data_IF_582788402449
#
_entry.id   IF_582788402449
#
_cell.length_a   1.000
_cell.length_b   1.000
_cell.length_c   1.000
_cell.angle_alpha   90.00
_cell.angle_beta   90.00
_cell.angle_gamma   90.00
#
_symmetry.space_group_name_H-M   'P 1'
#
loop_
_entity.id
_entity.type
_entity.pdbx_description
1 polymer ?
#
# COMPACT_ATOMS: atom_id res chain seq x y z
N UNK A 1 -28.80 -5.09 -14.09
CA UNK A 1 -27.66 -5.54 -15.05
C UNK A 1 -27.72 -6.44 -15.91
N UNK A 2 -28.08 -5.54 -17.13
CA UNK A 2 -28.52 -6.84 -18.28
C UNK A 2 -27.52 -7.96 -18.90
N UNK A 3 -26.42 -8.06 -18.66
CA UNK A 3 -25.43 -8.80 -18.66
C UNK A 3 -24.72 -8.81 -20.08
N UNK A 4 -24.90 -7.39 -20.51
CA UNK A 4 -24.28 -6.99 -21.86
C UNK A 4 -22.94 -6.48 -21.73
N UNK A 5 -22.14 -7.41 -22.34
CA UNK A 5 -20.62 -6.67 -22.19
C UNK A 5 -20.37 -5.43 -22.18
N UNK A 6 -19.60 -4.19 -21.78
CA UNK A 6 -19.82 -2.90 -21.97
C UNK A 6 -18.55 -2.52 -23.37
N UNK A 7 -17.82 -4.13 -23.51
CA UNK A 7 -16.76 -3.78 -24.38
C UNK A 7 -16.09 -5.36 -24.37
N UNK A 8 -15.78 -5.57 -25.86
CA UNK A 8 -14.89 -7.32 -26.11
C UNK A 8 -13.63 -6.90 -26.22
N UNK A 9 -13.19 -5.51 -26.88
CA UNK A 9 -11.38 -4.99 -27.50
C UNK A 9 -10.57 -5.28 -26.51
N UNK A 10 -9.60 -6.38 -26.56
CA UNK A 10 -8.39 -6.58 -25.95
C UNK A 10 -7.81 -5.32 -25.35
N UNK A 11 -7.93 -4.88 -23.72
CA UNK A 11 -6.91 -4.19 -23.28
C UNK A 11 -5.52 -4.48 -23.57
N UNK A 12 -5.02 -3.25 -24.37
CA UNK A 12 -3.39 -3.63 -24.64
C UNK A 12 -2.35 -2.67 -23.48
N UNK A 13 -1.41 -3.48 -22.71
CA UNK A 13 -0.68 -2.86 -21.90
C UNK A 13 0.66 -3.28 -23.06
N UNK A 14 1.49 -2.17 -22.98
CA UNK A 14 2.95 -2.35 -23.69
C UNK A 14 3.73 -3.01 -22.77
N UNK A 15 4.31 -3.70 -22.54
CA UNK A 15 5.38 -4.31 -21.67
C UNK A 15 6.51 -3.68 -21.55
N UNK A 16 7.45 -3.35 -20.80
CA UNK A 16 8.59 -2.87 -20.59
C UNK A 16 9.72 -3.09 -21.54
N UNK A 17 10.57 -1.99 -21.92
CA UNK A 17 11.35 -2.51 -22.88
C UNK A 17 12.32 -3.34 -21.95
N UNK A 18 13.29 -4.24 -22.68
CA UNK A 18 13.97 -5.72 -22.13
C UNK A 18 13.09 -6.60 -21.88
N UNK A 19 11.91 -6.71 -21.19
CA UNK A 19 11.31 -7.78 -20.17
C UNK A 19 11.24 -9.08 -21.18
N UNK A 20 11.04 -8.59 -22.50
CA UNK A 20 10.82 -10.16 -23.20
C UNK A 20 12.36 -10.79 -23.56
N UNK A 21 13.64 -10.14 -23.51
CA UNK A 21 14.41 -10.38 -24.11
C UNK A 21 15.26 -11.29 -22.75
N UNK A 22 15.37 -10.16 -21.86
CA UNK A 22 15.84 -11.25 -20.94
C UNK A 22 15.22 -12.31 -20.17
N UNK A 23 13.87 -12.79 -20.45
CA UNK A 23 13.35 -13.67 -20.14
C UNK A 23 13.32 -14.99 -21.10
N UNK A 24 13.85 -14.63 -22.08
CA UNK A 24 14.07 -15.91 -23.31
C UNK A 24 15.59 -16.39 -23.44
N UNK A 25 16.44 -15.55 -22.55
CA UNK A 25 17.96 -16.11 -23.25
C UNK A 25 18.40 -16.30 -21.18
N UNK A 26 19.24 -17.36 -21.54
CA UNK A 26 19.70 -18.65 -20.33
C UNK A 26 20.26 -16.97 -19.77
N UNK A 27 19.81 -17.08 -18.77
CA UNK A 27 20.55 -15.73 -17.34
C UNK A 27 21.67 -15.93 -17.32
N UNK A 28 23.08 -15.22 -17.00
CA UNK A 28 24.58 -15.60 -16.65
C UNK A 28 24.63 -15.53 -15.44
N UNK A 29 23.61 -14.81 -14.55
CA UNK A 29 23.68 -14.75 -13.40
C UNK A 29 23.16 -15.50 -12.07
N UNK A 30 23.88 -16.13 -11.74
CA UNK A 30 24.02 -16.55 -10.20
C UNK A 30 23.14 -16.63 -8.84
N UNK A 31 21.81 -15.84 -9.17
CA UNK A 31 21.10 -15.42 -8.04
C UNK A 31 19.98 -16.20 -7.99
N UNK A 32 19.61 -16.71 -6.61
CA UNK A 32 18.31 -16.95 -6.24
C UNK A 32 17.26 -16.59 -6.32
N UNK A 33 16.66 -15.57 -7.39
CA UNK A 33 15.22 -14.60 -6.92
C UNK A 33 14.69 -13.71 -8.18
N UNK A 34 15.11 -14.19 -9.94
CA UNK A 34 14.32 -13.64 -10.58
C UNK A 34 13.65 -14.70 -11.38
N UNK A 35 12.58 -15.47 -10.63
CA UNK A 35 11.62 -16.42 -11.03
C UNK A 35 10.51 -15.25 -10.56
N UNK A 36 10.49 -14.56 -10.24
CA UNK A 36 9.27 -13.96 -9.38
C UNK A 36 8.09 -13.57 -11.09
N UNK A 37 7.24 -14.92 -11.25
CA UNK A 37 6.76 -14.34 -12.26
C UNK A 37 5.99 -12.81 -11.96
N UNK A 38 5.45 -12.56 -13.40
CA UNK A 38 4.69 -11.45 -13.29
C UNK A 38 3.37 -11.36 -12.83
N UNK A 39 3.31 -10.90 -11.79
CA UNK A 39 2.08 -10.80 -10.97
C UNK A 39 0.63 -9.70 -11.49
N UNK A 40 0.08 -9.62 -12.59
CA UNK A 40 -1.31 -9.20 -13.43
C UNK A 40 -2.06 -9.01 -12.22
N UNK A 41 -2.14 -7.64 -12.03
CA UNK A 41 -3.70 -7.72 -11.07
C UNK A 41 -4.08 -6.63 -12.01
N UNK A 42 -5.60 -6.93 -11.96
CA UNK A 42 -6.61 -5.78 -12.55
C UNK A 42 -7.59 -5.42 -11.02
N UNK A 43 -7.98 -4.13 -10.86
CA UNK A 43 -8.74 -3.53 -9.94
C UNK A 43 -9.69 -2.56 -10.32
N UNK A 44 -11.02 -2.81 -9.99
CA UNK A 44 -11.90 -1.92 -10.75
C UNK A 44 -12.61 -0.68 -9.34
N UNK A 45 -12.36 0.28 -10.02
CA UNK A 45 -12.96 1.35 -8.79
C UNK A 45 -13.86 1.75 -9.59
N UNK A 46 -14.99 1.67 -8.81
CA UNK A 46 -16.51 2.13 -8.90
C UNK A 46 -16.84 3.40 -8.53
N UNK A 47 -16.20 4.37 -7.70
CA UNK A 47 -16.53 5.48 -7.65
C UNK A 47 -16.43 6.56 -8.37
N UNK A 48 -15.10 5.97 -9.70
CA UNK A 48 -15.07 6.95 -10.74
C UNK A 48 -15.18 6.43 -11.91
N UNK A 49 -15.49 5.01 -12.12
CA UNK A 49 -15.17 3.97 -13.67
C UNK A 49 -14.53 3.81 -14.11
N UNK A 50 -13.24 3.61 -13.01
CA UNK A 50 -11.86 3.09 -13.91
C UNK A 50 -11.28 1.48 -13.31
N UNK A 51 -10.81 1.18 -14.51
CA UNK A 51 -10.45 0.19 -14.79
C UNK A 51 -8.93 0.05 -14.57
N UNK A 52 -7.92 -0.24 -13.23
CA UNK A 52 -6.71 -0.24 -12.80
C UNK A 52 -5.81 -1.39 -13.43
N UNK A 53 -4.84 -1.29 -14.23
CA UNK A 53 -4.35 -2.84 -15.00
C UNK A 53 -2.71 -2.60 -14.31
N UNK A 54 -1.97 -3.60 -13.69
CA UNK A 54 -0.51 -3.45 -13.29
C UNK A 54 0.09 -4.53 -14.00
N UNK A 55 0.50 -4.58 -14.83
CA UNK A 55 1.89 -6.02 -15.21
C UNK A 55 3.02 -6.37 -14.31
N UNK A 56 3.72 -5.27 -14.41
CA UNK A 56 5.04 -5.46 -13.73
C UNK A 56 5.35 -5.03 -12.46
N UNK A 57 4.70 -4.42 -11.96
CA UNK A 57 4.36 -3.95 -10.51
C UNK A 57 5.08 -2.21 -10.41
N UNK A 58 5.33 -1.63 -11.59
CA UNK A 58 6.19 -0.77 -12.14
C UNK A 58 5.10 0.18 -12.75
N UNK A 59 4.75 -0.46 -13.67
CA UNK A 59 3.43 -0.33 -14.99
C UNK A 59 1.81 -0.15 -13.81
N UNK A 60 1.65 1.46 -14.20
CA UNK A 60 0.30 1.23 -13.87
C UNK A 60 -0.38 2.25 -14.88
N UNK A 61 -1.70 1.31 -15.66
CA UNK A 61 -2.47 2.28 -17.09
C UNK A 61 -4.22 1.79 -16.35
N UNK A 62 -4.55 2.99 -15.93
CA UNK A 62 -5.86 3.25 -15.82
C UNK A 62 -6.69 3.21 -17.23
N UNK A 63 -7.74 2.61 -17.26
CA UNK A 63 -8.87 2.39 -18.62
C UNK A 63 -9.98 3.01 -18.19
N UNK A 64 -10.83 4.01 -18.72
CA UNK A 64 -12.53 4.09 -18.39
C UNK A 64 -13.30 2.66 -18.59
N UNK A 65 -14.03 2.59 -17.77
CA UNK A 65 -14.02 1.14 -17.41
C UNK A 65 -15.64 0.71 -18.82
N UNK A 66 -15.97 2.10 -19.03
CA UNK A 66 -17.42 1.70 -20.04
C UNK A 66 -16.69 1.43 -21.53
N UNK A 67 -15.58 2.37 -21.98
CA UNK A 67 -15.37 2.49 -23.34
C UNK A 67 -14.41 1.45 -23.22
N UNK A 68 -13.23 1.52 -22.64
CA UNK A 68 -11.96 0.28 -22.48
C UNK A 68 -10.63 1.28 -22.83
N UNK A 69 -11.05 2.70 -23.43
CA UNK A 69 -10.35 3.49 -23.69
C UNK A 69 -9.12 4.10 -22.24
N UNK A 70 -8.04 4.37 -22.68
CA UNK A 70 -6.59 4.30 -21.60
C UNK A 70 -6.95 6.15 -21.66
N UNK A 71 -7.29 6.33 -20.19
CA UNK A 71 -7.16 7.32 -19.25
C UNK A 71 -5.47 8.04 -18.97
N UNK A 72 -4.96 7.06 -18.26
CA UNK A 72 -3.36 7.70 -18.30
C UNK A 72 -2.24 6.42 -17.96
N UNK A 73 -1.61 6.75 -18.01
CA UNK A 73 -0.43 5.83 -17.77
C UNK A 73 0.90 6.37 -16.52
N UNK A 74 1.37 5.65 -15.83
CA UNK A 74 2.46 5.80 -14.53
C UNK A 74 3.46 4.67 -14.95
N UNK A 75 4.69 5.31 -14.96
CA UNK A 75 5.32 4.12 -14.37
C UNK A 75 6.49 5.02 -13.24
N UNK A 76 6.90 3.83 -12.14
CA UNK A 76 7.34 4.49 -10.91
C UNK A 76 8.85 4.54 -11.14
N UNK A 77 9.53 4.19 -12.06
CA UNK A 77 10.72 4.17 -12.71
C UNK A 77 11.83 3.43 -12.04
N UNK A 78 11.22 1.93 -11.25
CA UNK A 78 12.21 1.49 -10.70
C UNK A 78 13.14 0.52 -11.29
N UNK A 79 13.81 -0.51 -11.10
CA UNK A 79 14.22 -1.34 -11.93
C UNK A 79 13.73 -2.59 -11.61
N UNK A 80 13.39 -3.55 -12.78
CA UNK A 80 12.85 -5.39 -12.42
C UNK A 80 13.57 -5.78 -11.32
N UNK A 81 14.92 -5.43 -11.14
CA UNK A 81 15.61 -6.15 -10.24
C UNK A 81 14.87 -5.31 -8.69
N UNK A 82 14.91 -4.41 -8.42
CA UNK A 82 14.27 -3.92 -7.58
C UNK A 82 13.32 -4.90 -6.34
N UNK A 83 13.68 -5.97 -5.43
CA UNK A 83 13.87 -6.00 -4.64
C UNK A 83 12.45 -5.87 -3.51
N UNK A 84 12.17 -4.14 -3.90
CA UNK A 84 11.56 -3.44 -2.98
C UNK A 84 9.67 -3.45 -3.27
N UNK A 85 9.85 -3.50 -4.34
CA UNK A 85 8.18 -3.03 -4.52
C UNK A 85 7.97 -5.12 -4.81
N UNK A 86 7.32 -5.51 -3.65
CA UNK A 86 6.53 -6.80 -3.90
C UNK A 86 4.99 -6.91 -4.29
N UNK A 87 4.55 -6.11 -3.55
CA UNK A 87 3.25 -6.14 -3.49
C UNK A 87 2.14 -4.71 -4.49
N UNK A 88 1.07 -5.54 -4.74
CA UNK A 88 0.28 -4.30 -5.39
C UNK A 88 0.12 -3.01 -4.85
N UNK A 89 -0.37 -1.70 -5.39
CA UNK A 89 -0.59 -1.11 -4.46
C UNK A 89 -2.24 -1.21 -3.50
N UNK A 90 -2.47 -0.34 -2.85
CA UNK A 90 -3.48 -0.06 -1.91
C UNK A 90 -4.64 0.74 -2.95
N UNK A 91 -5.81 0.51 -3.46
CA UNK A 91 -6.67 1.66 -4.20
C UNK A 91 -7.58 1.86 -3.00
N UNK A 92 -7.95 3.21 -2.92
CA UNK A 92 -9.15 3.78 -2.18
C UNK A 92 -10.16 3.93 -3.36
N UNK A 93 -11.42 4.62 -3.30
CA UNK A 93 -12.04 5.30 -3.90
C UNK A 93 -11.29 5.99 -5.12
N UNK A 94 -10.66 6.86 -4.06
CA UNK A 94 -9.76 8.80 -4.46
C UNK A 94 -8.28 8.46 -4.89
N UNK A 95 -7.99 7.00 -4.50
CA UNK A 95 -5.94 7.24 -4.62
C UNK A 95 -5.69 5.34 -5.01
N UNK A 96 -4.74 5.51 -5.31
CA UNK A 96 -3.93 5.03 -5.79
C UNK A 96 -2.80 5.03 -4.63
N UNK A 97 -2.01 3.98 -3.81
CA UNK A 97 -1.07 4.22 -2.61
C UNK A 97 -0.09 3.00 -3.16
N UNK A 98 1.25 3.61 -3.75
CA UNK A 98 2.27 2.33 -4.16
C UNK A 98 2.83 2.56 -2.89
N UNK A 99 3.50 1.67 -3.03
CA UNK A 99 4.30 0.32 -1.94
C UNK A 99 5.66 1.17 -2.00
N UNK A 100 6.09 2.23 -2.74
CA UNK A 100 7.40 3.40 -2.45
C UNK A 100 6.54 4.43 -1.54
N UNK A 101 5.19 4.88 -1.67
CA UNK A 101 4.62 5.18 -0.78
C UNK A 101 4.12 6.56 -1.39
N UNK A 102 4.41 6.24 -2.69
CA UNK A 102 3.68 7.33 -3.57
C UNK A 102 2.15 7.23 -3.70
N UNK A 103 1.34 8.44 -3.72
CA UNK A 103 0.12 8.48 -4.03
C UNK A 103 -0.25 8.72 -4.84
N UNK A 104 -1.08 8.72 -5.45
CA UNK A 104 -1.62 8.73 -6.78
C UNK A 104 -3.20 9.14 -7.08
N UNK A 105 -3.46 9.98 -7.52
CA UNK A 105 -4.66 10.18 -7.81
C UNK A 105 -5.40 9.42 -8.66
N UNK A 106 -6.69 8.65 -8.65
CA UNK A 106 -7.01 7.58 -9.14
C UNK A 106 -7.33 7.95 -10.94
N UNK A 107 -8.05 8.73 -11.13
CA UNK A 107 -9.05 9.89 -12.36
C UNK A 107 -7.65 10.42 -13.34
N UNK A 108 -6.22 10.72 -12.32
CA UNK A 108 -5.00 11.48 -13.35
C UNK A 108 -4.35 10.47 -13.72
N UNK A 109 -3.75 9.90 -12.14
CA UNK A 109 -2.90 9.24 -12.46
C UNK A 109 -1.21 10.06 -11.69
N UNK A 110 -1.93 11.12 -11.16
CA UNK A 110 -0.94 12.21 -10.75
C UNK A 110 -0.37 11.98 -9.50
N UNK A 111 1.08 12.65 -8.92
CA UNK A 111 0.83 12.97 -7.44
C UNK A 111 -0.07 13.53 -6.88
N UNK A 112 -1.05 12.71 -5.70
CA UNK A 112 -1.84 13.36 -5.05
C UNK A 112 -2.27 12.91 -3.35
N UNK A 113 -3.15 13.29 -2.42
CA UNK A 113 -3.62 12.88 -1.02
C UNK A 113 -2.27 13.35 -0.51
N UNK A 114 -2.61 12.71 0.85
CA UNK A 114 -2.25 12.43 2.03
C UNK A 114 -0.51 12.19 1.74
N UNK A 115 0.54 13.73 1.91
CA UNK A 115 1.90 12.88 1.78
C UNK A 115 2.53 12.62 2.98
N UNK A 116 2.06 12.08 4.15
CA UNK A 116 1.79 11.62 5.23
C UNK A 116 2.49 10.13 4.68
N UNK A 117 2.06 9.38 3.96
CA UNK A 117 2.24 8.21 3.40
C UNK A 117 3.51 7.92 3.00
N UNK A 118 3.90 8.71 2.30
CA UNK A 118 5.48 8.85 1.52
C UNK A 118 6.64 8.62 2.82
N UNK A 119 6.05 9.27 4.23
CA UNK A 119 7.11 8.91 5.08
C UNK A 119 7.11 7.10 5.79
N UNK A 120 6.64 6.28 5.32
CA UNK A 120 6.49 5.40 5.44
C UNK A 120 7.71 4.62 6.86
N UNK A 121 8.96 5.19 6.64
CA UNK A 121 9.44 5.19 7.57
C UNK A 121 10.30 3.61 7.64
N UNK A 122 10.21 3.40 8.68
CA UNK A 122 10.77 1.88 8.43
C UNK A 122 10.42 0.79 9.02
N UNK A 123 9.62 0.13 7.54
CA UNK A 123 8.66 -1.14 7.68
C UNK A 123 8.71 -2.32 6.52
N UNK A 124 8.78 -3.08 6.44
CA UNK A 124 8.72 -4.37 5.28
C UNK A 124 7.20 -4.75 4.88
N UNK A 125 6.20 -4.11 5.17
CA UNK A 125 5.06 -4.58 4.72
C UNK A 125 4.26 -3.52 4.11
N UNK A 126 3.45 -4.22 3.49
CA UNK A 126 2.60 -3.20 2.40
C UNK A 126 1.65 -1.91 3.29
N UNK A 127 1.36 -1.17 2.06
CA UNK A 127 0.27 -0.76 2.51
C UNK A 127 -1.57 -1.34 2.78
N UNK A 128 -2.05 -1.32 3.22
CA UNK A 128 -3.39 -1.88 3.66
C UNK A 128 -4.19 -1.13 3.79
N UNK A 129 -5.28 -0.46 3.09
CA UNK A 129 -5.88 0.31 3.55
C UNK A 129 -8.17 0.78 3.18
N UNK A 130 -8.20 1.43 2.99
CA UNK A 130 -9.43 1.88 2.57
C UNK A 130 -9.78 3.33 2.34
N UNK A 131 -10.80 4.02 1.95
CA UNK A 131 -11.31 5.54 2.30
C UNK A 131 -11.14 6.54 3.50
N UNK A 132 -10.96 5.90 4.61
CA UNK A 132 -10.95 6.34 5.72
C UNK A 132 -9.12 6.57 6.40
N UNK A 133 -8.97 4.82 5.89
CA UNK A 133 -7.64 4.97 6.36
C UNK A 133 -6.21 3.66 5.61
N UNK A 134 -5.59 4.33 6.32
CA UNK A 134 -4.24 3.16 5.08
C UNK A 134 -3.47 3.15 6.79
N UNK A 135 -2.91 1.26 6.97
CA UNK A 135 -2.37 0.85 7.94
C UNK A 135 -0.65 0.80 7.19
N UNK A 136 0.04 0.97 8.11
CA UNK A 136 1.47 0.32 7.28
C UNK A 136 2.32 0.34 8.47
N UNK A 137 3.57 -0.40 8.67
CA UNK A 137 4.41 -0.37 9.75
C UNK A 137 5.26 0.93 9.59
N UNK A 138 5.39 1.55 10.63
CA UNK A 138 6.76 3.01 11.00
C UNK A 138 7.33 2.21 11.81
N UNK A 139 8.61 1.35 11.88
CA UNK A 139 8.81 0.72 13.50
C UNK A 139 7.94 0.00 14.14
N UNK A 140 6.52 0.52 14.50
CA UNK A 140 5.96 -0.17 14.91
C UNK A 140 4.78 -0.24 13.69
N UNK A 141 3.41 -0.92 14.25
CA UNK A 141 1.77 -0.72 13.82
C UNK A 141 1.88 0.83 13.93
N UNK A 142 1.03 0.96 12.57
CA UNK A 142 0.69 2.40 12.47
C UNK A 142 -0.53 2.48 10.88
N UNK A 143 -1.80 3.63 11.81
CA UNK A 143 -2.40 3.54 10.87
C UNK A 143 -2.31 5.05 10.26
N UNK A 144 -2.66 6.19 8.84
CA UNK A 144 -2.91 7.16 8.57
C UNK A 144 -4.23 7.15 8.53
N UNK A 145 -4.83 8.01 8.89
CA UNK A 145 -6.02 8.87 8.75
C UNK A 145 -6.00 9.50 7.45
N UNK A 146 -6.85 8.96 6.37
CA UNK A 146 -6.65 10.19 4.76
C UNK A 146 -7.74 11.33 5.16
N UNK A 147 -8.01 11.62 5.95
CA UNK A 147 -8.67 12.77 6.17
C UNK A 147 -8.14 14.02 6.53
N UNK A 148 -7.44 13.84 7.36
CA UNK A 148 -6.88 14.37 9.07
C UNK A 148 -5.58 14.52 8.41
N UNK A 149 -4.79 13.30 7.67
CA UNK A 149 -3.74 13.35 7.12
C UNK A 149 -2.66 12.84 8.86
N UNK A 150 -3.32 12.68 9.87
CA UNK A 150 -2.52 12.27 11.35
C UNK A 150 -2.37 10.84 11.12
N UNK A 151 -0.96 10.59 11.45
CA UNK A 151 -0.82 9.16 12.03
C UNK A 151 -0.75 8.62 13.27
N UNK A 152 -0.88 7.51 13.69
CA UNK A 152 -1.49 7.22 15.16
C UNK A 152 -0.62 5.88 14.98
N UNK A 153 0.16 5.77 16.24
CA UNK A 153 1.21 4.83 16.09
C UNK A 153 0.39 3.76 17.41
N UNK A 154 0.31 2.55 17.20
CA UNK A 154 -0.12 1.32 18.13
C UNK A 154 1.16 0.99 18.81
N UNK A 155 2.21 1.21 19.73
CA UNK A 155 2.87 1.35 20.87
C UNK A 155 2.67 -0.06 21.20
N UNK A 156 4.65 -0.67 20.87
CA UNK A 156 4.40 -2.04 21.30
C UNK A 156 3.36 -3.31 20.58
N UNK A 157 3.11 -2.80 19.47
CA UNK A 157 2.73 -3.72 18.70
C UNK A 157 3.27 -3.84 17.39
N UNK A 158 3.53 -4.84 16.91
CA UNK A 158 4.40 -4.90 15.59
C UNK A 158 3.15 -6.04 14.41
N UNK A 159 2.63 -5.44 13.62
CA UNK A 159 2.29 -6.18 12.03
C UNK A 159 3.09 -7.05 11.89
N UNK A 160 2.50 -7.72 11.04
CA UNK A 160 3.18 -8.74 10.13
C UNK A 160 4.03 -8.50 9.03
N UNK A 161 4.63 -9.12 8.91
CA UNK A 161 6.10 -8.62 7.64
C UNK A 161 4.64 -8.74 6.28
N UNK A 162 3.60 -9.60 6.30
CA UNK A 162 2.52 -9.27 5.22
C UNK A 162 1.40 -8.66 6.59
N UNK A 163 0.98 -7.00 5.62
CA UNK A 163 0.60 -6.23 6.96
C UNK A 163 -0.59 -6.90 7.37
N UNK A 164 -0.72 -7.19 8.31
CA UNK A 164 -1.75 -7.59 9.34
C UNK A 164 -3.02 -7.13 10.18
N UNK A 165 -2.64 -5.60 9.61
CA UNK A 165 -3.80 -4.72 10.03
C UNK A 165 -4.86 -4.39 8.92
N UNK A 166 -6.32 -4.53 9.45
CA UNK A 166 -6.90 -4.68 7.83
C UNK A 166 -8.00 -4.00 8.81
N UNK A 167 -8.44 -2.96 7.90
CA UNK A 167 -9.46 -1.83 8.00
C UNK A 167 -10.79 -2.28 7.64
N UNK A 168 -11.60 -2.88 8.11
CA UNK A 168 -13.06 -3.70 7.28
C UNK A 168 -14.36 -4.32 8.08
N UNK A 169 -14.62 -3.62 7.95
CA UNK A 169 -16.16 -3.91 8.42
C UNK A 169 -16.60 -2.87 9.07
N UNK A 170 -16.26 -1.58 9.37
CA UNK A 170 -16.14 -0.71 10.50
C UNK A 170 -15.41 -0.78 11.68
N UNK A 171 -14.49 -2.61 11.83
CA UNK A 171 -13.66 -2.22 12.11
C UNK A 171 -11.40 -2.48 11.92
N UNK A 172 -10.93 -2.18 12.80
CA UNK A 172 -9.56 -1.83 12.14
C UNK A 172 -9.44 -3.43 13.24
N UNK A 173 -9.25 -4.56 12.54
CA UNK A 173 -8.60 -5.39 12.76
C UNK A 173 -6.96 -5.92 12.61
N UNK A 174 -6.56 -6.70 14.08
CA UNK A 174 -5.18 -6.55 13.67
C UNK A 174 -5.01 -8.07 14.32
N UNK A 175 -5.29 -9.23 13.60
CA UNK A 175 -4.45 -10.88 14.20
C UNK A 175 -2.60 -10.66 14.09
N UNK A 176 -2.59 -11.63 14.67
CA UNK A 176 -0.97 -11.47 15.29
C UNK A 176 -0.78 -12.58 14.52
N UNK A 177 0.76 -11.90 13.33
CA UNK A 177 1.05 -12.79 12.52
C UNK A 177 2.69 -12.66 13.11
N UNK A 178 3.03 -12.41 14.21
CA UNK A 178 3.93 -12.57 14.72
C UNK A 178 4.93 -13.50 15.58
N UNK A 179 4.18 -14.91 15.20
CA UNK A 179 4.42 -16.50 15.32
C UNK A 179 5.70 -16.64 14.73
N UNK A 180 7.00 -16.95 15.49
CA UNK A 180 8.11 -17.69 14.55
C UNK A 180 8.95 -16.10 14.38
N UNK A 181 8.57 -14.90 14.38
CA UNK A 181 9.54 -13.90 14.62
C UNK A 181 9.93 -13.02 15.79
N UNK A 182 11.31 -13.33 16.01
CA UNK A 182 11.95 -12.61 17.26
C UNK A 182 12.20 -11.16 17.29
N UNK A 183 11.53 -10.66 18.08
CA UNK A 183 11.23 -8.81 18.23
C UNK A 183 11.28 -8.54 19.47
N UNK A 184 11.42 -7.02 19.36
CA UNK A 184 11.95 -6.32 21.16
C UNK A 184 10.73 -6.05 21.19
N UNK A 185 9.13 -6.07 20.91
CA UNK A 185 7.79 -5.85 20.82
C UNK A 185 7.52 -6.70 22.40
N UNK A 186 7.00 -6.28 23.12
CA UNK A 186 6.31 -6.94 24.71
C UNK A 186 4.90 -7.13 24.58
N UNK A 187 4.27 -7.02 23.21
CA UNK A 187 2.94 -7.86 23.31
C UNK A 187 2.65 -8.37 21.94
N UNK A 188 2.57 -9.76 21.70
CA UNK A 188 2.03 -10.81 20.87
C UNK A 188 0.77 -11.10 20.99
N UNK A 189 -0.01 -10.49 20.15
CA UNK A 189 -1.55 -10.67 20.59
C UNK A 189 -2.79 -9.96 19.27
N UNK A 190 -3.49 -10.31 19.43
CA UNK A 190 -4.66 -9.79 18.47
C UNK A 190 -5.16 -9.07 18.85
N UNK A 191 -5.95 -8.36 18.18
CA UNK A 191 -7.09 -7.00 18.62
C UNK A 191 -7.69 -6.42 17.74
N UNK A 192 -8.83 -5.88 18.06
CA UNK A 192 -9.62 -5.11 16.89
C UNK A 192 -9.46 -3.83 17.42
N UNK A 193 -9.92 -2.76 17.04
CA UNK A 193 -10.41 -1.54 17.41
C UNK A 193 -11.72 -1.04 16.80
N UNK A 194 -12.64 -0.35 17.13
CA UNK A 194 -13.92 0.35 16.67
C UNK A 194 -13.30 1.53 16.47
N UNK A 195 -14.05 2.60 16.04
CA UNK A 195 -14.03 3.87 16.05
C UNK A 195 -14.95 4.69 17.36
N UNK A 196 -14.51 5.49 18.36
CA UNK A 196 -14.99 5.54 19.46
C UNK A 196 -15.16 7.56 19.07
N UNK A 197 -15.74 8.34 18.76
CA UNK A 197 -15.47 9.77 18.48
C UNK A 197 -15.40 10.16 19.85
N UNK A 198 -16.06 10.16 20.95
CA UNK A 198 -16.52 10.40 22.48
C UNK A 198 -14.62 10.27 23.15
N UNK A 199 -14.52 9.47 22.93
CA UNK A 199 -13.27 8.98 23.23
C UNK A 199 -11.56 9.62 23.36
N UNK A 200 -12.25 10.80 22.19
CA UNK A 200 -11.30 12.24 21.79
C UNK A 200 -11.08 13.13 22.88
N UNK A 201 -12.22 12.84 23.83
CA UNK A 201 -11.50 13.55 24.88
C UNK A 201 -10.61 12.95 26.33
N UNK A 202 -10.64 12.11 25.96
CA UNK A 202 -9.18 10.96 26.50
C UNK A 202 -8.00 11.63 25.99
N UNK A 203 -7.88 11.86 25.05
CA UNK A 203 -6.35 12.67 24.34
C UNK A 203 -5.91 13.48 25.29
N UNK A 204 -4.80 13.49 25.21
CA UNK A 204 -3.64 14.18 26.45
C UNK A 204 -3.99 15.70 25.32
N UNK A 205 -4.29 16.87 26.33
CA UNK A 205 -4.58 17.76 26.01
C UNK A 205 -3.21 18.81 25.86
N UNK A 206 -2.24 18.17 27.04
CA UNK A 206 -0.76 18.73 27.09
C UNK A 206 -0.05 17.22 26.27
N UNK A 207 0.82 18.26 25.11
CA UNK A 207 1.75 17.21 24.60
C UNK A 207 3.12 16.90 25.24
N UNK A 208 3.47 15.90 25.26
CA UNK A 208 4.57 15.68 26.23
C UNK A 208 5.63 15.94 25.73
N UNK A 209 6.47 16.98 26.10
CA UNK A 209 7.85 17.39 25.79
C UNK A 209 8.57 16.43 25.57
N UNK A 210 8.30 16.34 24.30
CA UNK A 210 10.08 14.93 24.00
C UNK A 210 11.34 15.54 23.68
N UNK A 211 10.88 17.12 23.17
CA UNK A 211 12.62 17.63 22.96
C UNK A 211 13.59 17.62 24.06
N UNK A 212 12.64 17.95 25.61
CA UNK A 212 13.68 18.18 26.72
C UNK A 212 13.76 16.59 27.27
N UNK A 213 13.27 14.77 26.87
CA UNK A 213 13.17 14.00 26.72
C UNK A 213 14.75 13.50 26.36
N UNK A 214 15.43 13.00 27.85
CA UNK A 214 16.77 12.65 27.66
C UNK A 214 17.10 11.48 26.46
N UNK A 215 17.78 11.17 25.40
CA UNK A 215 17.85 10.54 24.20
C UNK A 215 18.31 9.03 24.77
N UNK A 216 17.65 8.51 25.25
CA UNK A 216 17.21 6.95 25.88
C UNK A 216 18.53 6.43 24.85
N UNK A 217 19.19 6.42 24.24
CA UNK A 217 20.14 5.81 23.30
C UNK A 217 21.63 6.69 23.28
N UNK A 218 21.43 8.03 23.63
CA UNK A 218 22.53 8.41 23.94
C UNK A 218 23.74 8.24 25.31
N UNK A 219 24.66 7.07 24.87
CA UNK A 219 25.57 7.44 25.84
C UNK A 219 26.33 8.49 26.16
#
# INVERSE_FOLDING_TARGET
ATGEPYWNAPLSAPGRPEQSERSAGKPSWAGIFQDNPLKPTVHYNAAHQVLLTIVDRHQFQAFDAQSGSRLWHYDAGGSLSDLVTFEPPTITSEYVICDDGVVLDITTGKPAGPGAVGGRGTGCNRFVGNDALVTFRSALACYLDLETNQRTYLSSTRPGCTNSMIPAAGLLNAPNYAHGCVCNYPFLTSFALHHLPEAARWAPQEKPDVQTQRNPNAN
#
